data_IF_114293148137
#
_entry.id   IF_114293148137
#
_cell.length_a   1.000
_cell.length_b   1.000
_cell.length_c   1.000
_cell.angle_alpha   90.00
_cell.angle_beta   90.00
_cell.angle_gamma   90.00
#
_symmetry.space_group_name_H-M   'P 1'
#
loop_
_entity.id
_entity.type
_entity.pdbx_description
1 polymer ?
#
# COMPACT_ATOMS: atom_id res chain seq x y z
N UNK A 1 -8.51 -1.45 -21.29
CA UNK A 1 -8.49 -3.01 -21.46
C UNK A 1 -7.51 -3.82 -21.45
N UNK A 2 -5.74 -3.62 -21.29
CA UNK A 2 -4.51 -4.23 -20.91
C UNK A 2 -4.65 -4.73 -19.25
N UNK A 3 -5.19 -4.14 -18.78
CA UNK A 3 -5.11 -4.00 -17.31
C UNK A 3 -5.72 -5.29 -16.46
N UNK A 4 -6.78 -5.59 -16.72
CA UNK A 4 -7.89 -6.92 -16.57
C UNK A 4 -7.18 -8.10 -17.11
N UNK A 5 -6.38 -8.31 -17.98
CA UNK A 5 -5.97 -9.44 -18.96
C UNK A 5 -4.66 -9.52 -17.88
N UNK A 6 -3.97 -8.63 -17.70
CA UNK A 6 -2.04 -8.99 -16.55
C UNK A 6 -2.97 -9.75 -15.46
N UNK A 7 -4.16 -8.99 -14.74
CA UNK A 7 -4.50 -9.68 -13.37
C UNK A 7 -4.96 -11.16 -13.51
N UNK A 8 -5.85 -11.48 -14.47
CA UNK A 8 -6.01 -12.68 -14.83
C UNK A 8 -5.19 -13.85 -15.06
N UNK A 9 -4.26 -13.18 -15.81
CA UNK A 9 -2.89 -14.41 -16.18
C UNK A 9 -2.12 -14.49 -14.79
N UNK A 10 -1.74 -13.87 -13.70
CA UNK A 10 -0.98 -13.82 -12.69
C UNK A 10 -2.47 -14.81 -11.54
N UNK A 11 -3.53 -14.81 -11.67
CA UNK A 11 -4.20 -15.23 -10.84
C UNK A 11 -4.34 -16.76 -11.26
N UNK A 12 -4.33 -16.79 -12.45
CA UNK A 12 -4.61 -18.47 -12.86
C UNK A 12 -2.38 -19.58 -13.01
N UNK A 13 -1.45 -18.30 -12.85
CA UNK A 13 -0.50 -18.70 -12.84
C UNK A 13 -0.43 -19.51 -11.36
N UNK A 14 -0.96 -18.04 -10.20
CA UNK A 14 -0.49 -18.78 -8.70
C UNK A 14 -1.71 -20.13 -8.43
N UNK A 15 -2.68 -19.87 -9.13
CA UNK A 15 -3.64 -21.57 -8.72
C UNK A 15 -2.82 -22.29 -9.88
N UNK A 16 -2.15 -22.37 -10.70
CA UNK A 16 -1.66 -23.70 -10.85
C UNK A 16 -0.45 -24.01 -9.99
N UNK A 17 0.78 -22.85 -10.03
CA UNK A 17 1.48 -23.36 -8.86
C UNK A 17 1.14 -23.75 -7.69
N UNK A 18 0.38 -23.64 -7.17
CA UNK A 18 -0.46 -23.63 -5.79
C UNK A 18 -0.77 -25.91 -5.95
N UNK A 19 -0.97 -25.93 -6.86
CA UNK A 19 -1.20 -27.75 -6.99
C UNK A 19 -0.15 -27.91 -7.67
N UNK A 20 1.05 -27.62 -8.21
CA UNK A 20 2.31 -28.33 -9.33
C UNK A 20 3.04 -28.57 -7.89
N UNK A 21 3.54 -30.59 -8.53
CA UNK A 21 3.82 -31.27 -7.76
C UNK A 21 5.44 -31.10 -7.93
N UNK A 22 5.85 -30.22 -9.10
CA UNK A 22 7.15 -30.63 -9.55
C UNK A 22 8.26 -29.53 -8.78
N UNK A 23 9.28 -28.65 -9.81
CA UNK A 23 10.23 -28.17 -8.87
C UNK A 23 9.88 -26.35 -9.35
N UNK A 24 10.44 -26.16 -8.46
CA UNK A 24 10.16 -24.58 -8.56
C UNK A 24 10.39 -23.72 -10.25
N UNK A 25 11.43 -24.32 -10.67
CA UNK A 25 12.49 -23.97 -11.68
C UNK A 25 11.55 -24.38 -13.27
N UNK A 26 11.16 -25.34 -12.70
CA UNK A 26 10.25 -26.11 -13.95
C UNK A 26 9.33 -25.60 -14.31
N UNK A 27 8.86 -24.92 -12.96
CA UNK A 27 7.25 -24.71 -13.43
C UNK A 27 7.61 -23.14 -13.82
N UNK A 28 8.75 -22.57 -13.17
CA UNK A 28 9.15 -21.14 -14.28
C UNK A 28 9.41 -20.76 -15.73
N UNK A 29 10.19 -22.19 -15.95
CA UNK A 29 10.10 -22.59 -17.38
C UNK A 29 9.15 -22.84 -18.34
N UNK A 30 8.37 -23.63 -17.88
CA UNK A 30 7.25 -24.17 -18.66
C UNK A 30 6.24 -22.66 -18.72
N UNK A 31 5.72 -22.09 -18.18
CA UNK A 31 5.04 -20.58 -17.93
C UNK A 31 5.89 -19.34 -18.59
N UNK A 32 7.40 -19.67 -18.62
CA UNK A 32 7.63 -18.45 -19.43
C UNK A 32 7.75 -17.00 -18.19
N UNK A 33 7.91 -17.47 -16.82
CA UNK A 33 8.10 -16.57 -16.13
C UNK A 33 9.51 -17.18 -15.09
N UNK A 34 9.71 -15.52 -14.66
CA UNK A 34 11.11 -16.02 -13.78
C UNK A 34 10.61 -15.67 -12.57
N UNK A 35 11.44 -16.72 -11.37
CA UNK A 35 11.02 -16.63 -9.98
C UNK A 35 10.70 -15.56 -8.78
N UNK A 36 11.56 -14.44 -9.78
CA UNK A 36 11.28 -13.21 -9.13
C UNK A 36 9.87 -12.36 -9.16
N UNK A 37 9.28 -12.68 -10.47
CA UNK A 37 8.09 -12.70 -10.87
C UNK A 37 6.84 -13.12 -10.05
N UNK A 38 7.00 -14.55 -9.90
CA UNK A 38 6.05 -15.41 -9.30
C UNK A 38 5.92 -14.92 -7.99
N UNK A 39 7.23 -14.96 -6.87
CA UNK A 39 7.21 -14.40 -5.64
C UNK A 39 6.36 -12.89 -5.37
N UNK A 40 6.79 -12.09 -6.40
CA UNK A 40 6.27 -10.68 -6.08
C UNK A 40 5.09 -11.03 -6.62
N UNK A 41 3.84 -11.61 -7.58
CA UNK A 41 2.45 -11.75 -7.63
C UNK A 41 2.11 -12.41 -6.49
N UNK A 42 2.66 -13.49 -5.94
CA UNK A 42 2.04 -14.35 -5.06
C UNK A 42 1.93 -13.61 -3.50
N UNK A 43 3.21 -12.89 -3.29
CA UNK A 43 3.07 -11.50 -2.29
C UNK A 43 2.31 -10.45 -2.51
N UNK A 44 2.08 -10.05 -3.41
CA UNK A 44 1.26 -8.79 -3.45
C UNK A 44 -0.52 -9.55 -3.45
N UNK A 45 -0.56 -10.90 -3.98
CA UNK A 45 -1.85 -11.27 -3.66
C UNK A 45 -2.53 -11.69 -2.76
N UNK A 46 -1.80 -12.12 -1.81
CA UNK A 46 -1.53 -12.14 -0.23
C UNK A 46 -1.80 -11.27 0.43
N UNK A 47 -1.07 -9.90 0.41
CA UNK A 47 -1.49 -8.95 0.62
C UNK A 47 -2.40 -8.09 0.62
N UNK A 48 -2.83 -7.84 -0.50
CA UNK A 48 -3.92 -7.28 -1.23
C UNK A 48 -5.11 -7.30 -0.21
N UNK A 49 -5.46 -8.36 0.59
CA UNK A 49 -6.65 -8.28 1.09
C UNK A 49 -6.23 -7.97 2.62
N UNK A 50 -5.58 -7.30 3.27
CA UNK A 50 -4.96 -7.16 4.48
C UNK A 50 -4.63 -5.32 4.70
N UNK A 51 -5.32 -5.01 5.52
CA UNK A 51 -5.25 -3.54 5.80
C UNK A 51 -4.31 -3.67 6.71
N UNK A 52 -2.92 -2.72 6.13
CA UNK A 52 -1.72 -2.35 6.72
C UNK A 52 -2.08 -1.18 7.43
N UNK A 53 -1.86 -1.60 9.14
CA UNK A 53 -1.99 -0.21 9.99
C UNK A 53 -0.71 0.36 9.57
N UNK A 54 -1.24 1.47 9.36
CA UNK A 54 0.58 2.36 9.28
C UNK A 54 0.17 3.31 10.95
N UNK A 55 1.24 2.77 12.03
CA UNK A 55 0.86 3.86 13.02
C UNK A 55 1.62 5.20 12.67
N UNK A 56 1.01 6.41 12.85
CA UNK A 56 1.64 7.33 12.80
C UNK A 56 1.52 8.18 14.39
N UNK A 57 2.92 8.26 14.41
CA UNK A 57 3.82 8.90 15.67
C UNK A 57 3.48 10.60 15.63
N UNK A 58 2.27 11.01 16.33
CA UNK A 58 1.85 12.64 16.33
C UNK A 58 3.02 13.30 17.53
N UNK A 59 4.53 13.57 17.59
CA UNK A 59 5.46 13.72 18.37
C UNK A 59 4.94 14.93 17.70
N UNK A 60 4.76 16.20 18.93
CA UNK A 60 4.97 17.30 18.64
C UNK A 60 6.36 18.08 18.20
N UNK A 61 6.39 18.29 16.90
CA UNK A 61 7.58 18.90 16.67
C UNK A 61 8.11 20.31 16.90
N UNK A 62 9.04 19.79 18.27
CA UNK A 62 9.55 21.39 18.60
C UNK A 62 10.36 22.04 17.49
N UNK A 63 10.12 23.20 16.83
CA UNK A 63 11.11 24.07 15.96
C UNK A 63 12.20 23.68 16.26
N UNK A 64 13.14 22.87 15.41
CA UNK A 64 14.36 23.05 15.08
C UNK A 64 14.83 23.75 13.50
N UNK A 65 14.89 25.18 13.95
CA UNK A 65 15.54 25.93 13.39
C UNK A 65 16.78 25.13 12.51
N UNK A 66 16.80 24.77 11.49
CA UNK A 66 17.88 23.84 10.63
C UNK A 66 17.50 24.83 9.39
N UNK A 67 18.68 26.10 8.47
CA UNK A 67 18.73 26.09 7.26
C UNK A 67 18.53 25.08 6.46
N UNK A 68 18.50 25.16 5.17
CA UNK A 68 18.28 23.89 4.55
C UNK A 68 18.00 22.83 4.53
N UNK A 69 16.79 22.52 4.07
CA UNK A 69 16.19 21.46 3.60
C UNK A 69 14.78 21.65 2.83
N UNK A 70 14.74 21.04 1.24
CA UNK A 70 13.74 20.87 0.27
C UNK A 70 12.21 21.26 1.43
N UNK A 71 11.18 22.12 1.58
CA UNK A 71 9.95 22.43 1.56
C UNK A 71 9.48 20.91 1.83
N UNK A 72 9.82 20.77 3.55
CA UNK A 72 9.15 19.60 3.73
C UNK A 72 7.43 19.77 3.58
N UNK A 73 6.73 18.84 2.75
CA UNK A 73 5.39 19.32 2.66
C UNK A 73 5.18 18.23 4.24
N UNK A 74 4.81 19.35 5.44
CA UNK A 74 4.34 18.78 6.67
C UNK A 74 3.02 18.86 6.72
N UNK A 75 2.57 18.08 5.63
CA UNK A 75 0.77 17.96 5.12
C UNK A 75 0.03 16.48 5.58
N UNK A 76 -0.33 16.29 6.46
CA UNK A 76 -1.06 15.20 6.21
C UNK A 76 -2.30 15.07 5.50
N UNK A 77 -1.98 13.75 4.57
CA UNK A 77 -3.16 13.46 3.11
C UNK A 77 -3.88 12.65 3.77
N UNK A 78 -5.83 12.70 3.92
CA UNK A 78 -6.25 11.43 3.81
C UNK A 78 -6.74 10.84 2.48
N UNK A 79 -6.76 10.08 2.27
CA UNK A 79 -7.27 9.38 0.89
C UNK A 79 -8.40 8.11 1.47
N UNK A 80 -10.02 8.65 0.72
CA UNK A 80 -11.17 7.84 1.19
C UNK A 80 -11.67 7.72 0.15
N UNK A 81 -11.15 6.74 -0.77
CA UNK A 81 -11.66 6.49 -2.06
C UNK A 81 -11.18 7.14 -3.08
N UNK A 82 -12.12 8.12 -3.70
CA UNK A 82 -11.84 9.22 -4.53
C UNK A 82 -11.71 10.67 -3.97
N UNK A 83 -11.57 10.47 -2.71
CA UNK A 83 -11.80 11.55 -1.67
C UNK A 83 -10.28 11.85 -1.15
N UNK A 84 -9.52 13.40 -1.42
CA UNK A 84 -8.58 13.45 -1.15
C UNK A 84 -8.39 14.87 -0.22
N UNK A 85 -8.33 14.42 1.19
CA UNK A 85 -8.38 15.53 2.26
C UNK A 85 -6.93 15.92 2.19
N UNK A 86 -6.75 17.14 2.13
CA UNK A 86 -5.17 17.83 2.55
C UNK A 86 -5.00 18.83 3.66
N UNK A 87 -4.25 18.49 4.75
CA UNK A 87 -4.64 19.06 6.23
C UNK A 87 -3.06 19.50 6.52
N UNK A 88 -2.65 20.88 6.49
CA UNK A 88 -1.19 21.16 7.55
C UNK A 88 -1.55 20.59 9.06
N UNK A 89 -0.11 19.45 9.17
CA UNK A 89 0.18 19.26 10.20
C UNK A 89 0.44 19.73 11.46
N UNK A 90 0.70 21.19 11.17
CA UNK A 90 0.19 22.18 12.42
C UNK A 90 -1.27 21.87 13.00
N UNK A 91 -1.88 21.97 12.31
CA UNK A 91 -3.54 22.03 12.91
C UNK A 91 -3.72 20.39 13.61
N UNK A 92 -2.79 20.49 14.64
CA UNK A 92 -3.46 18.68 15.50
C UNK A 92 -4.49 18.78 16.05
N UNK A 93 -5.16 20.26 16.21
CA UNK A 93 -6.46 20.20 16.41
C UNK A 93 -7.61 19.84 15.94
N UNK A 94 -7.80 20.42 14.43
CA UNK A 94 -8.44 19.54 13.65
C UNK A 94 -8.60 18.78 12.99
N UNK A 95 -7.11 17.88 12.78
CA UNK A 95 -7.06 16.63 12.61
C UNK A 95 -7.63 15.42 13.81
N UNK A 96 -7.53 15.85 15.20
CA UNK A 96 -8.03 15.13 16.34
C UNK A 96 -9.54 15.22 16.24
N UNK A 97 -10.14 16.66 15.85
CA UNK A 97 -11.68 16.58 15.69
C UNK A 97 -12.76 15.89 14.33
N UNK A 98 -11.85 15.80 13.14
CA UNK A 98 -12.32 14.84 12.26
C UNK A 98 -11.83 13.34 12.57
N UNK A 99 -10.91 13.07 13.01
CA UNK A 99 -10.79 11.68 13.44
C UNK A 99 -12.14 11.02 14.18
N UNK A 100 -12.33 12.05 15.07
CA UNK A 100 -13.41 11.49 16.21
C UNK A 100 -14.87 11.72 15.58
N UNK A 101 -15.19 12.42 14.27
CA UNK A 101 -16.09 12.34 13.88
C UNK A 101 -16.73 11.28 12.85
N UNK A 102 -15.19 10.86 12.03
CA UNK A 102 -15.02 9.64 11.40
C UNK A 102 -15.18 8.53 12.23
N UNK A 103 -14.97 8.32 13.82
CA UNK A 103 -14.81 7.58 14.52
C UNK A 103 -16.34 7.32 15.44
N UNK A 104 -17.56 8.43 14.90
CA UNK A 104 -18.75 8.89 15.49
C UNK A 104 -19.68 7.81 14.11
N UNK A 105 -19.29 8.20 12.86
CA UNK A 105 -19.86 7.75 11.66
C UNK A 105 -19.50 6.56 11.01
N UNK A 106 -19.08 5.24 11.83
CA UNK A 106 -18.45 4.30 11.71
C UNK A 106 -19.02 3.54 12.77
#
# INVERSE_FOLDING_TARGET
MENTSKKAFWENIIQKYSSYEGSLIDFCTENNITKRQLYYHKNKFKNSNKPVFHAIDLKPIKNKNTNNAQEKNNNIRIEIGKANIIIPATEAELIKIILKELQSTC
#
